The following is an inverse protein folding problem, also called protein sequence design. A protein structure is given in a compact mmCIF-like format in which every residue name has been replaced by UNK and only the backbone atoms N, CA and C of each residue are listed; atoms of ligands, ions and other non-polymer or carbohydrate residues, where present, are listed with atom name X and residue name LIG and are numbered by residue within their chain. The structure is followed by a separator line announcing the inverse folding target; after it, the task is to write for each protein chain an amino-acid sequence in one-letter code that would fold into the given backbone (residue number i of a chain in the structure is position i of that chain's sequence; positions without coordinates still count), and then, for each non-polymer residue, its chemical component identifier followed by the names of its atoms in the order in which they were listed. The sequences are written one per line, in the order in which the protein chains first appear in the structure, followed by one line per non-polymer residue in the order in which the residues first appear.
data_IF_169855035480
#
_entry.id   IF_169855035480
#
_cell.length_a   1.000
_cell.length_b   1.000
_cell.length_c   1.000
_cell.angle_alpha   90.00
_cell.angle_beta   90.00
_cell.angle_gamma   90.00
#
_symmetry.space_group_name_H-M   'P 1'
#
loop_
_entity.id
_entity.type
_entity.pdbx_description
1 polymer ?
#
# COMPACT_ATOMS: atom_id res chain seq x y z
N UNK A 1 2.63 12.67 14.92
CA UNK A 1 3.63 13.31 14.02
C UNK A 1 3.64 12.77 12.38
N UNK A 2 3.65 14.17 11.98
CA UNK A 2 3.62 14.19 10.01
C UNK A 2 4.68 14.93 9.60
N UNK A 3 4.92 14.23 8.50
CA UNK A 3 6.38 14.74 7.40
C UNK A 3 5.62 15.35 6.30
N UNK A 4 6.82 16.08 5.41
CA UNK A 4 7.03 16.44 4.38
C UNK A 4 6.57 15.32 3.58
N UNK A 5 7.19 14.23 3.57
CA UNK A 5 7.24 12.91 2.51
C UNK A 5 7.25 11.97 3.77
N UNK A 6 6.35 11.49 3.31
CA UNK A 6 6.42 9.72 3.81
C UNK A 6 6.67 7.91 2.63
N UNK A 7 7.96 7.87 3.58
CA UNK A 7 7.71 6.43 2.64
C UNK A 7 7.60 5.52 3.43
N UNK A 8 6.24 4.74 2.87
CA UNK A 8 5.69 3.27 3.76
C UNK A 8 6.42 2.09 3.22
N UNK A 9 7.15 1.08 3.22
CA UNK A 9 6.86 -0.49 3.03
C UNK A 9 6.06 -1.34 3.25
N UNK A 10 5.25 -2.15 2.47
CA UNK A 10 3.93 -2.99 3.26
C UNK A 10 4.66 -4.42 3.86
N UNK A 11 5.98 -4.22 3.50
CA UNK A 11 6.72 -5.74 3.69
C UNK A 11 6.61 -7.05 3.48
N UNK A 12 4.99 -7.00 3.00
CA UNK A 12 4.45 -8.62 2.61
C UNK A 12 4.62 -8.95 1.41
N UNK A 13 5.17 -10.08 1.20
CA UNK A 13 5.14 -10.69 -0.76
C UNK A 13 5.24 -12.14 -0.54
N UNK A 14 4.82 -13.09 -0.29
CA UNK A 14 4.39 -13.92 -0.50
C UNK A 14 3.35 -14.85 -1.12
N UNK A 15 3.42 -16.31 -2.08
CA UNK A 15 2.40 -16.53 -2.78
C UNK A 15 1.40 -17.32 -1.96
N UNK A 16 0.68 -17.33 -0.80
CA UNK A 16 -0.38 -17.22 0.18
C UNK A 16 -1.25 -15.81 0.25
N UNK A 17 -0.39 -15.14 -0.52
CA UNK A 17 -1.57 -13.89 -0.47
C UNK A 17 -1.81 -13.27 1.31
N UNK A 18 -0.75 -13.70 2.53
CA UNK A 18 -1.22 -13.33 3.50
C UNK A 18 -0.37 -11.77 3.82
N UNK A 19 -1.45 -10.98 3.96
CA UNK A 19 -0.83 -9.97 4.20
C UNK A 19 -1.00 -9.38 5.91
N UNK A 20 -1.46 -10.30 6.80
CA UNK A 20 -1.04 -9.91 8.34
C UNK A 20 -2.02 -8.56 8.57
N UNK A 21 -1.16 -7.39 9.21
CA UNK A 21 -1.63 -6.83 9.96
C UNK A 21 -2.33 -5.47 8.86
N UNK A 22 -2.24 -5.87 7.76
CA UNK A 22 -2.34 -4.84 6.58
C UNK A 22 -3.68 -5.05 6.47
N UNK A 23 -4.42 -6.10 6.74
CA UNK A 23 -5.60 -5.90 6.78
C UNK A 23 -6.59 -5.00 7.34
N UNK A 24 -5.82 -4.66 8.59
CA UNK A 24 -6.24 -3.55 9.49
C UNK A 24 -6.34 -1.94 9.09
N UNK A 25 -6.90 -1.84 8.25
CA UNK A 25 -7.90 -0.63 7.77
C UNK A 25 -7.13 0.44 8.65
N UNK A 26 -7.07 0.37 9.55
CA UNK A 26 -6.68 1.65 10.37
C UNK A 26 -5.33 2.37 10.45
N UNK A 27 -4.60 1.01 10.97
CA UNK A 27 -3.66 1.63 9.98
C UNK A 27 -2.77 1.75 9.35
N UNK A 28 -3.70 1.39 7.75
CA UNK A 28 -2.92 1.45 6.82
C UNK A 28 -3.58 3.29 7.07
N UNK A 29 -4.45 4.29 7.00
CA UNK A 29 -5.22 5.41 7.05
C UNK A 29 -4.18 6.19 7.75
N UNK A 30 -4.01 5.48 8.83
CA UNK A 30 -3.05 6.24 9.85
C UNK A 30 -1.34 6.58 8.90
N UNK A 31 -0.88 5.66 8.51
CA UNK A 31 0.21 5.52 7.63
C UNK A 31 0.18 6.60 6.96
N UNK A 32 -0.84 6.43 5.58
CA UNK A 32 -0.91 7.46 4.87
C UNK A 32 -0.99 9.54 4.90
N UNK A 33 -2.18 8.94 5.95
CA UNK A 33 -1.98 10.69 6.47
C UNK A 33 -1.07 11.56 7.26
N UNK A 34 -0.18 10.60 7.45
CA UNK A 34 1.56 11.58 7.88
C UNK A 34 2.02 12.02 6.68
N UNK A 35 1.60 12.08 5.36
CA UNK A 35 2.35 12.56 4.75
C UNK A 35 2.05 14.21 4.02
N UNK A 36 2.32 14.58 4.35
CA UNK A 36 1.67 16.48 3.58
C UNK A 36 2.06 16.87 2.31
N UNK A 37 3.21 16.39 1.73
CA UNK A 37 3.22 16.84 0.48
C UNK A 37 3.54 15.62 -0.54
N UNK A 38 4.02 14.38 -0.25
CA UNK A 38 4.52 13.16 -0.98
C UNK A 38 4.42 11.87 -0.02
N UNK A 39 3.64 11.03 -0.24
CA UNK A 39 3.38 10.08 -0.31
C UNK A 39 3.61 8.64 -1.17
N UNK A 40 4.98 7.93 -0.91
CA UNK A 40 5.44 6.77 -1.74
C UNK A 40 5.09 5.54 -1.35
N UNK A 41 4.48 4.32 -1.23
CA UNK A 41 4.20 2.97 -0.93
C UNK A 41 4.84 2.12 -2.27
N UNK A 42 4.94 1.14 -1.46
CA UNK A 42 6.03 0.13 -2.30
C UNK A 42 5.86 -1.16 -1.43
N UNK A 43 5.19 -1.74 -2.25
CA UNK A 43 4.89 -3.46 -1.87
C UNK A 43 4.13 -4.35 -3.02
N UNK A 44 4.14 -5.36 -3.03
CA UNK A 44 3.73 -6.64 -3.71
C UNK A 44 2.51 -6.50 -4.15
N UNK A 45 1.97 -5.99 -5.21
CA UNK A 45 0.38 -6.37 -5.46
C UNK A 45 0.22 -7.29 -6.03
N UNK A 46 0.65 -8.43 -5.93
CA UNK A 46 -0.15 -10.08 -5.52
C UNK A 46 -0.12 -10.31 -4.92
N UNK A 47 0.28 -10.06 -3.55
CA UNK A 47 0.17 -10.28 -2.27
C UNK A 47 -1.04 -9.65 -2.03
N UNK A 48 -0.32 -8.52 -2.38
CA UNK A 48 -2.29 -7.75 -1.36
C UNK A 48 -3.52 -7.45 -2.17
N UNK A 49 -3.28 -7.95 -3.13
CA UNK A 49 -4.68 -7.70 -3.93
C UNK A 49 -5.39 -9.04 -3.33
N UNK A 50 -4.83 -9.92 -3.19
CA UNK A 50 -5.29 -11.64 -2.07
C UNK A 50 -5.43 -11.16 -0.81
N UNK A 51 -5.50 -9.88 -0.22
CA UNK A 51 -5.34 -9.71 1.01
C UNK A 51 -6.98 -9.19 1.48
N UNK A 52 -7.56 -9.20 0.62
CA UNK A 52 -8.91 -8.84 1.16
C UNK A 52 -9.23 -7.71 0.02
N UNK A 53 -10.75 -7.61 -0.24
CA UNK A 53 -11.64 -6.45 -1.07
C UNK A 53 -10.98 -5.06 -1.08
N UNK A 54 -11.05 -4.45 0.53
CA UNK A 54 -10.46 -3.00 0.93
C UNK A 54 -8.78 -3.03 0.23
N UNK A 55 -7.94 -3.69 0.33
CA UNK A 55 -6.67 -3.76 -0.57
C UNK A 55 -6.73 -4.04 -2.00
N UNK A 56 -7.73 -4.77 -2.37
CA UNK A 56 -8.20 -4.64 -3.88
C UNK A 56 -8.27 -3.81 -3.98
N UNK A 57 -9.20 -3.03 -4.23
CA UNK A 57 -10.00 -1.49 -4.43
C UNK A 57 -8.86 -0.63 -4.32
N UNK A 58 -8.12 -0.57 -3.17
CA UNK A 58 -7.07 0.81 -2.52
C UNK A 58 -5.78 0.53 -3.89
N UNK A 59 -5.77 -0.89 -4.57
CA UNK A 59 -5.01 -1.10 -5.60
C UNK A 59 -5.09 -0.41 -6.92
N UNK A 60 -6.57 -1.06 -7.17
CA UNK A 60 -7.19 -0.49 -8.27
C UNK A 60 -7.36 1.56 -8.37
N UNK A 61 -7.77 1.73 -6.93
CA UNK A 61 -7.75 3.32 -7.15
C UNK A 61 -6.43 3.72 -7.37
N UNK A 62 -5.72 3.00 -6.86
CA UNK A 62 -4.18 4.07 -7.20
C UNK A 62 -3.47 3.68 -8.68
N UNK A 63 -4.40 2.86 -9.71
CA UNK A 63 -4.13 2.54 -11.55
C UNK A 63 -4.56 3.89 -11.68
N UNK A 64 -5.35 3.87 -11.56
CA UNK A 64 -6.18 5.57 -11.76
C UNK A 64 -6.19 6.55 -10.58
N UNK A 65 -5.48 6.83 -10.18
CA UNK A 65 -5.22 8.18 -9.53
C UNK A 65 -3.69 8.50 -9.46
N UNK A 66 -3.12 7.57 -9.34
CA UNK A 66 -1.09 7.43 -8.68
C UNK A 66 -0.85 7.16 -9.63
N UNK A 67 1.04 7.93 -9.82
CA UNK A 67 1.57 7.17 -10.49
C UNK A 67 2.42 5.84 -9.95
N UNK A 68 1.94 4.79 -10.25
CA UNK A 68 2.60 3.18 -10.30
C UNK A 68 3.69 3.31 -11.41
N UNK A 69 4.57 2.44 -10.86
CA UNK A 69 5.81 1.67 -11.08
C UNK A 69 5.58 0.94 -11.17
N UNK A 70 6.35 0.20 -11.48
CA UNK A 70 6.66 -1.75 -11.80
C UNK A 70 7.82 -1.70 -11.01
N UNK A 71 8.67 -2.41 -10.49
CA UNK A 71 10.20 -3.24 -10.23
C UNK A 71 10.21 -3.79 -11.55
N UNK A 72 11.20 -3.20 -12.53
CA UNK A 72 11.20 -4.10 -13.19
C UNK A 72 11.91 -5.08 -13.08
N UNK A 73 11.66 -5.93 -14.19
CA UNK A 73 11.98 -7.94 -13.85
C UNK A 73 13.55 -8.31 -14.30
#
# INVERSE_FOLDING_TARGET
RENEVVIISLCRSNAEGVVGFLSERRRLNVAMTRAKRHLTVIGDSDTLSKGGDFLKNWMNWLEDHAEVRVAAM
#
